data_IF_672881760950
#
_entry.id   IF_672881760950
#
_cell.length_a   1.000
_cell.length_b   1.000
_cell.length_c   1.000
_cell.angle_alpha   90.00
_cell.angle_beta   90.00
_cell.angle_gamma   90.00
#
_symmetry.space_group_name_H-M   'P 1'
#
loop_
_entity.id
_entity.type
_entity.pdbx_description
1 polymer ?
#
# COMPACT_ATOMS: atom_id res chain seq x y z
N UNK A 1 24.15 -6.32 -2.74
CA UNK A 1 22.89 -6.33 -2.88
C UNK A 1 22.10 -6.25 -3.79
N UNK A 2 21.07 -7.02 -4.59
CA UNK A 2 20.52 -6.76 -5.84
C UNK A 2 19.41 -5.31 -5.31
N UNK A 3 19.29 -4.67 -5.70
CA UNK A 3 18.05 -3.56 -5.24
C UNK A 3 16.72 -4.36 -5.54
N UNK A 4 15.84 -4.03 -4.28
CA UNK A 4 14.76 -4.78 -4.17
C UNK A 4 13.91 -2.98 -5.26
N UNK A 5 12.79 -3.62 -5.91
CA UNK A 5 12.01 -2.59 -6.55
C UNK A 5 10.57 -2.62 -6.51
N UNK A 6 10.09 -1.81 -6.60
CA UNK A 6 8.17 -1.87 -6.32
C UNK A 6 7.88 -3.02 -7.24
N UNK A 7 8.51 -3.06 -8.85
CA UNK A 7 7.48 -4.20 -9.57
C UNK A 7 7.56 -5.84 -8.69
N UNK A 8 8.57 -5.97 -7.45
CA UNK A 8 8.62 -7.28 -6.72
C UNK A 8 7.37 -7.54 -5.97
N UNK A 9 6.44 -6.11 -5.79
CA UNK A 9 5.43 -6.58 -4.65
C UNK A 9 4.27 -7.49 -5.07
N UNK A 10 3.93 -7.36 -6.58
CA UNK A 10 2.75 -8.30 -7.37
C UNK A 10 3.35 -9.36 -7.37
N UNK A 11 4.21 -9.97 -8.11
CA UNK A 11 5.01 -11.24 -7.89
C UNK A 11 5.24 -11.98 -6.70
N UNK A 12 6.16 -11.15 -5.46
CA UNK A 12 5.95 -11.93 -3.99
C UNK A 12 3.93 -11.95 -3.23
N UNK A 13 3.47 -11.24 -3.67
CA UNK A 13 2.08 -11.65 -3.47
C UNK A 13 1.26 -12.87 -4.31
N UNK A 14 1.89 -12.78 -5.11
CA UNK A 14 1.46 -13.90 -6.32
C UNK A 14 2.06 -15.12 -5.93
N UNK A 15 3.46 -15.07 -5.70
CA UNK A 15 3.83 -16.37 -4.57
C UNK A 15 3.44 -16.90 -3.75
N UNK A 16 3.14 -15.87 -2.77
CA UNK A 16 2.64 -16.13 -2.07
C UNK A 16 1.18 -16.95 -1.49
N UNK A 17 0.17 -16.24 -2.81
CA UNK A 17 -1.12 -17.09 -2.68
C UNK A 17 -1.08 -18.01 -3.77
N UNK A 18 -0.23 -18.52 -4.27
CA UNK A 18 0.12 -19.67 -5.47
C UNK A 18 -0.71 -18.92 -6.91
N UNK A 19 -0.46 -18.23 -6.71
CA UNK A 19 -1.42 -17.13 -8.20
C UNK A 19 -0.18 -16.93 -9.46
N UNK A 20 -0.85 -17.63 -10.60
CA UNK A 20 0.04 -17.40 -11.98
C UNK A 20 -0.01 -15.96 -12.24
N UNK A 21 1.16 -14.98 -11.88
CA UNK A 21 1.27 -14.05 -12.71
C UNK A 21 2.52 -13.70 -13.78
N UNK A 22 2.22 -13.29 -14.79
CA UNK A 22 3.29 -12.98 -15.92
C UNK A 22 4.20 -11.55 -15.63
N UNK A 23 5.21 -11.96 -14.97
CA UNK A 23 6.26 -10.95 -14.87
C UNK A 23 7.46 -10.76 -14.62
N UNK A 24 8.31 -10.23 -15.16
CA UNK A 24 9.92 -10.29 -15.56
C UNK A 24 10.59 -10.20 -14.07
N UNK A 25 9.75 -9.36 -13.29
CA UNK A 25 10.46 -9.45 -11.28
C UNK A 25 10.35 -10.49 -11.08
N UNK A 26 11.21 -11.06 -9.60
CA UNK A 26 10.93 -12.22 -9.04
C UNK A 26 10.80 -11.43 -7.97
N UNK A 27 9.80 -12.54 -7.00
CA UNK A 27 9.87 -12.15 -5.38
C UNK A 27 10.46 -12.26 -4.99
N UNK A 28 9.96 -11.32 -3.56
CA UNK A 28 11.18 -10.75 -2.15
C UNK A 28 11.11 -11.73 -1.42
N UNK A 29 12.12 -12.70 -1.70
CA UNK A 29 12.61 -14.09 -1.14
C UNK A 29 12.02 -13.99 0.32
N UNK A 30 12.87 -12.61 1.13
CA UNK A 30 12.48 -12.51 2.44
C UNK A 30 11.51 -12.14 2.78
N UNK A 31 10.24 -11.79 1.88
CA UNK A 31 8.89 -11.62 2.21
C UNK A 31 8.25 -12.65 2.77
N UNK A 32 8.46 -13.83 1.63
CA UNK A 32 7.99 -15.21 1.36
C UNK A 32 8.52 -15.75 2.65
N UNK A 33 9.55 -15.91 3.19
CA UNK A 33 10.13 -16.70 4.62
C UNK A 33 9.27 -15.87 5.97
N UNK A 34 9.39 -14.73 5.76
CA UNK A 34 8.81 -13.91 7.03
C UNK A 34 7.68 -14.07 7.10
N UNK A 35 6.80 -14.34 5.91
CA UNK A 35 5.45 -14.64 5.87
C UNK A 35 4.99 -15.60 5.76
N UNK A 36 5.86 -17.05 5.71
CA UNK A 36 5.27 -18.15 5.79
C UNK A 36 5.45 -18.68 7.36
N UNK A 37 7.13 -18.01 8.09
CA UNK A 37 7.22 -18.23 9.25
C UNK A 37 5.95 -17.44 10.58
N UNK A 38 4.96 -16.48 10.04
CA UNK A 38 3.98 -15.96 10.76
C UNK A 38 2.79 -16.98 10.18
N UNK A 39 2.74 -16.92 9.47
CA UNK A 39 1.55 -17.78 8.82
C UNK A 39 2.43 -19.27 7.99
N UNK A 40 1.59 -20.39 8.36
CA UNK A 40 2.11 -21.46 7.64
C UNK A 40 1.28 -21.77 6.17
N UNK A 41 0.20 -20.99 6.15
CA UNK A 41 -0.61 -21.17 4.87
C UNK A 41 -1.32 -19.55 4.48
N UNK A 42 -1.29 -19.23 3.40
CA UNK A 42 -2.01 -18.07 3.28
C UNK A 42 -2.84 -17.13 3.98
N UNK A 43 -2.74 -16.02 4.79
CA UNK A 43 -3.69 -15.21 5.35
C UNK A 43 -4.16 -14.23 4.52
N UNK A 44 -4.81 -13.27 5.25
CA UNK A 44 -5.05 -12.02 4.39
C UNK A 44 -4.03 -11.01 4.20
N UNK A 45 -3.77 -10.54 3.15
CA UNK A 45 -2.32 -9.38 2.74
C UNK A 45 -3.32 -8.07 2.60
N UNK A 46 -2.94 -7.12 3.01
CA UNK A 46 -3.62 -5.91 3.11
C UNK A 46 -2.03 -4.69 2.69
N UNK A 47 -2.18 -4.12 1.45
CA UNK A 47 -0.92 -3.52 0.98
C UNK A 47 -1.92 -1.94 1.05
N UNK A 48 -1.15 -1.05 1.48
CA UNK A 48 -1.30 0.15 1.53
C UNK A 48 -0.21 1.17 1.15
N UNK A 49 -0.47 1.86 0.02
CA UNK A 49 0.40 3.09 -0.85
C UNK A 49 -0.29 3.71 -0.36
N UNK A 50 1.07 4.97 0.13
CA UNK A 50 1.05 5.80 0.64
C UNK A 50 1.82 6.69 -0.44
N UNK A 51 0.94 7.64 -0.91
CA UNK A 51 0.95 8.66 -2.39
C UNK A 51 2.50 9.83 -1.71
N UNK A 52 3.44 9.77 -2.46
CA UNK A 52 4.94 10.41 -2.42
C UNK A 52 5.52 10.29 -0.88
N UNK A 53 5.29 9.09 -0.32
CA UNK A 53 6.36 8.39 0.75
C UNK A 53 7.93 8.08 0.83
N UNK A 54 8.41 8.89 -0.01
CA UNK A 54 9.76 8.64 -0.10
C UNK A 54 10.92 8.73 1.20
N UNK A 55 11.60 7.50 0.92
CA UNK A 55 12.06 7.18 2.07
C UNK A 55 13.14 8.14 2.44
N UNK A 56 12.96 9.46 1.94
CA UNK A 56 13.99 10.75 2.58
C UNK A 56 12.74 10.88 3.82
N UNK A 57 11.77 11.27 3.19
CA UNK A 57 10.74 12.18 4.09
C UNK A 57 9.99 10.83 5.30
N UNK A 58 10.40 9.50 4.96
CA UNK A 58 10.11 8.39 6.12
C UNK A 58 10.94 8.39 6.96
N UNK A 59 12.30 8.97 6.98
CA UNK A 59 13.49 8.97 7.94
C UNK A 59 13.15 10.32 8.61
N UNK A 60 13.03 11.54 7.92
CA UNK A 60 13.13 13.04 8.06
C UNK A 60 11.74 13.26 9.36
N UNK A 61 10.71 12.51 8.81
CA UNK A 61 9.19 12.64 9.58
C UNK A 61 9.03 11.32 10.34
N UNK A 62 10.12 10.79 10.45
CA UNK A 62 10.48 9.52 11.22
C UNK A 62 9.33 9.25 13.02
N UNK A 63 9.48 10.47 14.11
CA UNK A 63 8.23 10.91 15.07
C UNK A 63 7.23 10.86 14.69
N UNK A 64 6.57 11.27 13.40
CA UNK A 64 5.61 11.96 13.31
C UNK A 64 4.68 10.76 12.45
N UNK A 65 5.94 9.85 12.16
CA UNK A 65 5.66 7.99 11.54
C UNK A 65 5.82 6.79 12.33
N UNK A 66 5.58 7.56 13.83
CA UNK A 66 5.81 6.76 14.94
C UNK A 66 5.37 4.67 14.90
N UNK A 67 4.39 5.14 13.89
CA UNK A 67 3.69 3.60 13.62
C UNK A 67 4.35 2.44 12.37
N UNK A 68 4.73 3.59 11.47
CA UNK A 68 6.00 2.70 10.86
C UNK A 68 6.96 2.56 10.84
N UNK A 69 7.71 3.00 12.24
CA UNK A 69 8.82 2.72 12.63
C UNK A 69 8.45 1.70 13.96
N UNK A 70 7.65 1.68 14.50
CA UNK A 70 7.42 0.50 15.71
C UNK A 70 6.82 -0.79 15.02
N UNK A 71 6.38 -0.96 14.04
CA UNK A 71 5.97 -1.93 13.08
C UNK A 71 7.09 -3.06 12.22
N UNK A 72 8.50 -1.58 12.32
CA UNK A 72 9.70 -2.57 11.92
C UNK A 72 10.55 -2.92 13.08
N UNK A 73 10.24 -2.13 14.40
CA UNK A 73 11.03 -2.45 15.83
C UNK A 73 10.35 -4.08 16.07
N UNK A 74 9.03 -3.90 15.70
CA UNK A 74 8.77 -5.24 16.45
C UNK A 74 8.63 -6.27 15.97
N UNK A 75 9.70 -6.13 14.45
CA UNK A 75 10.05 -7.54 13.74
C UNK A 75 9.83 -7.25 12.44
N UNK A 76 8.92 -6.86 12.09
CA UNK A 76 8.65 -6.56 10.40
C UNK A 76 10.41 -6.01 9.48
N UNK A 77 9.57 -6.24 8.45
CA UNK A 77 11.00 -5.72 7.22
C UNK A 77 10.77 -4.27 7.02
N UNK A 78 11.91 -3.78 6.54
CA UNK A 78 12.04 -2.53 5.98
C UNK A 78 12.95 -2.65 4.77
N UNK A 79 12.47 -2.40 3.60
CA UNK A 79 13.45 -2.51 2.42
C UNK A 79 12.89 -1.22 1.90
N UNK A 80 14.34 -0.96 1.06
CA UNK A 80 14.29 0.26 0.02
C UNK A 80 14.10 0.24 -1.20
N UNK A 81 13.24 0.64 -1.71
CA UNK A 81 12.90 -0.12 -3.20
C UNK A 81 13.17 0.90 -3.97
N UNK A 82 13.60 0.72 -5.45
CA UNK A 82 13.42 1.85 -6.37
C UNK A 82 12.18 1.66 -6.95
N UNK A 83 11.72 2.85 -7.05
CA UNK A 83 10.37 3.55 -7.42
C UNK A 83 10.63 3.03 -9.53
N UNK A 84 9.77 3.12 -10.17
CA UNK A 84 9.18 2.93 -11.58
C UNK A 84 8.84 3.94 -12.37
N UNK A 85 8.41 5.06 -11.54
CA UNK A 85 7.31 5.89 -12.23
C UNK A 85 7.87 7.30 -11.17
N UNK A 86 7.75 8.73 -11.58
CA UNK A 86 7.00 9.64 -11.39
C UNK A 86 5.87 10.21 -10.64
N UNK A 87 5.19 9.33 -11.33
CA UNK A 87 3.88 9.72 -11.28
C UNK A 87 2.91 8.45 -10.36
N UNK A 88 1.87 9.16 -9.55
CA UNK A 88 1.06 8.04 -9.06
C UNK A 88 0.32 6.69 -10.29
N UNK A 89 -0.27 7.51 -10.95
CA UNK A 89 -1.33 6.04 -11.94
C UNK A 89 -0.05 5.18 -12.39
N UNK A 90 0.90 5.67 -13.19
CA UNK A 90 1.83 4.38 -13.38
C UNK A 90 2.25 3.64 -12.53
N UNK A 91 2.89 4.38 -11.51
CA UNK A 91 3.59 3.57 -10.09
C UNK A 91 2.53 2.42 -9.62
N UNK A 92 1.15 2.54 -9.25
CA UNK A 92 0.47 1.88 -8.23
C UNK A 92 0.02 0.61 -9.99
N UNK A 93 -0.25 1.06 -10.85
CA UNK A 93 -0.27 -0.02 -11.57
C UNK A 93 0.66 -0.67 -12.12
N UNK A 94 2.28 -0.41 -11.87
CA UNK A 94 3.40 -1.44 -12.14
C UNK A 94 3.13 -1.88 -10.34
N UNK A 95 2.78 -1.58 -9.71
CA UNK A 95 2.62 -2.04 -8.32
C UNK A 95 1.80 -3.23 -7.62
N UNK A 96 0.58 -3.12 -8.70
CA UNK A 96 -0.03 -4.25 -8.78
C UNK A 96 0.00 -5.29 -10.41
N UNK A 97 0.59 -4.91 -10.83
CA UNK A 97 0.95 -5.63 -12.40
C UNK A 97 2.19 -6.56 -11.98
N UNK A 98 2.97 -5.94 -11.30
CA UNK A 98 4.57 -6.32 -11.63
C UNK A 98 5.20 -5.77 -12.76
N UNK A 99 4.51 -5.14 -13.81
CA UNK A 99 5.33 -4.45 -14.99
C UNK A 99 6.08 -3.20 -15.47
N UNK A 100 6.62 -2.90 -15.87
CA UNK A 100 6.93 -1.74 -15.83
C UNK A 100 6.23 -0.91 -16.82
N UNK A 101 5.62 0.82 -16.95
CA UNK A 101 4.92 1.51 -17.33
C UNK A 101 4.52 1.50 -19.17
N UNK A 102 5.55 0.71 -19.69
CA UNK A 102 5.46 1.02 -21.21
C UNK A 102 5.18 -0.69 -21.83
N UNK A 103 5.27 -1.62 -20.41
CA UNK A 103 5.03 -2.85 -20.89
C UNK A 103 2.97 -2.92 -20.34
N UNK A 104 2.90 -2.65 -19.11
CA UNK A 104 1.03 -2.13 -18.83
C UNK A 104 0.57 -1.49 -19.26
N UNK A 105 0.77 -0.43 -20.28
CA UNK A 105 0.48 0.28 -20.73
C UNK A 105 -0.95 1.64 -20.23
N UNK A 106 -0.14 1.79 -19.04
CA UNK A 106 -0.82 2.61 -17.93
C UNK A 106 0.14 3.45 -17.51
N UNK A 107 -0.08 4.83 -18.91
CA UNK A 107 1.40 6.21 -18.42
C UNK A 107 0.41 6.96 -17.50
N UNK A 108 -0.90 7.59 -17.70
CA UNK A 108 -1.37 8.41 -17.12
C UNK A 108 -3.00 8.07 -16.76
N UNK A 109 -3.71 8.83 -16.53
CA UNK A 109 -4.83 8.80 -15.32
C UNK A 109 -6.12 8.39 -16.22
N UNK A 110 -5.63 8.54 -17.94
CA UNK A 110 -6.32 8.64 -18.69
C UNK A 110 -6.60 7.08 -19.29
N UNK A 111 -5.79 6.69 -19.03
CA UNK A 111 -5.16 4.75 -19.87
C UNK A 111 -5.75 3.78 -18.71
N UNK A 112 -6.35 4.68 -17.25
CA UNK A 112 -6.94 3.42 -17.02
C UNK A 112 -8.28 2.88 -16.99
N UNK A 113 -8.15 1.55 -17.17
CA UNK A 113 -9.25 1.16 -17.87
C UNK A 113 -9.42 0.51 -19.10
N UNK A 114 -8.45 0.91 -19.84
CA UNK A 114 -7.93 0.26 -21.40
C UNK A 114 -6.57 -0.76 -21.17
N UNK A 115 -5.99 -0.71 -20.15
CA UNK A 115 -4.72 -1.84 -20.54
C UNK A 115 -5.96 -2.99 -20.41
N UNK A 116 -5.18 -4.28 -21.23
CA UNK A 116 -5.56 -5.74 -21.07
C UNK A 116 -4.86 -6.79 -19.97
N UNK A 117 -3.74 -5.83 -19.60
CA UNK A 117 -2.92 -6.98 -18.49
C UNK A 117 -3.95 -6.48 -16.91
N UNK A 118 -3.95 -7.49 -16.73
CA UNK A 118 -4.92 -8.28 -14.98
C UNK A 118 -4.02 -7.42 -14.17
N UNK A 119 -4.54 -7.10 -13.22
CA UNK A 119 -3.61 -6.93 -12.00
C UNK A 119 -3.33 -8.27 -10.89
N UNK A 120 -2.80 -7.89 -9.81
CA UNK A 120 -2.76 -9.12 -9.34
C UNK A 120 -3.90 -9.17 -8.54
N UNK A 121 -5.07 -8.03 -8.05
CA UNK A 121 -6.37 -7.81 -7.72
C UNK A 121 -7.03 -9.17 -8.55
N UNK A 122 -7.08 -8.71 -9.56
CA UNK A 122 -8.16 -9.07 -10.58
C UNK A 122 -7.53 -10.85 -11.03
N UNK A 123 -6.29 -11.52 -10.67
CA UNK A 123 -6.18 -12.46 -11.08
C UNK A 123 -6.11 -13.09 -9.09
N UNK A 124 -6.18 -12.70 -8.59
CA UNK A 124 -6.75 -13.28 -7.09
C UNK A 124 -8.56 -13.64 -7.53
N UNK A 125 -8.77 -13.04 -8.13
CA UNK A 125 -10.48 -13.15 -7.75
C UNK A 125 -10.66 -14.54 -9.58
N UNK A 126 -9.91 -14.38 -9.89
CA UNK A 126 -10.17 -15.56 -11.16
C UNK A 126 -10.08 -16.73 -10.74
N UNK A 127 -9.43 -16.48 -9.63
CA UNK A 127 -8.36 -18.24 -8.81
C UNK A 127 -9.00 -18.35 -7.52
N UNK A 128 -10.51 -17.53 -7.41
CA UNK A 128 -11.40 -17.79 -6.48
C UNK A 128 -11.23 -17.18 -4.88
N UNK A 129 -10.55 -16.12 -5.08
CA UNK A 129 -9.68 -15.64 -3.90
C UNK A 129 -10.38 -13.87 -3.78
N UNK A 130 -11.10 -14.10 -2.96
CA UNK A 130 -11.57 -12.52 -2.82
C UNK A 130 -10.75 -10.97 -2.56
N UNK A 131 -10.57 -10.08 -3.69
CA UNK A 131 -10.19 -9.62 -3.83
C UNK A 131 -10.96 -8.13 -3.20
N UNK A 132 -10.16 -6.68 -2.65
CA UNK A 132 -10.80 -5.61 -2.10
C UNK A 132 -9.77 -4.56 -2.47
N UNK A 133 -10.47 -3.26 -3.49
CA UNK A 133 -9.94 -2.09 -3.19
C UNK A 133 -10.51 -0.77 -2.59
N UNK A 134 -9.91 -0.09 -2.32
CA UNK A 134 -10.58 1.34 -1.66
C UNK A 134 -9.07 2.30 -2.37
N UNK A 135 -9.88 2.94 -3.22
CA UNK A 135 -8.98 4.12 -3.85
C UNK A 135 -9.87 4.88 -4.39
N UNK A 136 -8.87 6.11 -4.90
CA UNK A 136 -9.61 7.27 -5.82
C UNK A 136 -10.67 6.40 -7.18
N UNK A 137 -12.12 7.19 -7.35
CA UNK A 137 -13.03 6.68 -7.82
C UNK A 137 -12.26 6.43 -9.53
N UNK A 138 -11.63 6.99 -10.00
CA UNK A 138 -11.45 6.98 -11.28
C UNK A 138 -10.35 5.73 -11.77
N UNK A 139 -9.58 4.88 -10.58
CA UNK A 139 -8.80 3.95 -10.44
C UNK A 139 -10.04 2.85 -10.15
N UNK A 140 -11.00 3.55 -9.20
CA UNK A 140 -11.63 2.19 -8.68
C UNK A 140 -12.74 1.65 -9.68
N UNK A 141 -13.34 2.81 -10.93
CA UNK A 141 -14.39 2.18 -11.85
C UNK A 141 -13.94 0.89 -12.73
N UNK A 142 -12.90 0.83 -13.45
CA UNK A 142 -12.63 -0.42 -13.85
C UNK A 142 -12.74 -1.98 -13.50
N UNK A 143 -12.72 -1.45 -11.70
CA UNK A 143 -12.03 -3.19 -10.80
C UNK A 143 -13.96 -3.06 -10.70
N UNK A 144 -14.95 -1.81 -10.89
CA UNK A 144 -16.44 -2.77 -10.18
C UNK A 144 -16.79 -3.82 -11.30
N UNK A 145 -17.33 -4.78 -10.53
CA UNK A 145 -17.61 -6.05 -11.11
C UNK A 145 -16.63 -7.13 -11.48
N UNK A 146 -15.63 -6.31 -11.16
CA UNK A 146 -14.12 -7.52 -10.98
C UNK A 146 -13.95 -8.27 -9.67
N UNK A 147 -13.80 -7.32 -8.89
CA UNK A 147 -13.76 -7.79 -7.44
C UNK A 147 -14.36 -7.51 -6.69
N UNK A 148 -14.42 -8.23 -5.95
CA UNK A 148 -15.73 -8.77 -4.51
C UNK A 148 -15.72 -7.47 -3.95
N UNK A 149 -14.79 -6.45 -3.54
CA UNK A 149 -14.88 -5.16 -2.86
C UNK A 149 -14.22 -3.77 -3.33
N UNK A 150 -14.99 -3.29 -4.29
CA UNK A 150 -14.75 -2.04 -4.75
C UNK A 150 -15.00 -0.82 -4.07
N UNK A 151 -14.47 -0.04 -3.26
CA UNK A 151 -15.00 1.51 -2.81
C UNK A 151 -14.06 2.29 -3.62
N UNK A 152 -14.69 3.48 -4.59
CA UNK A 152 -14.48 4.75 -5.67
C UNK A 152 -14.30 5.50 -4.45
N UNK A 153 -13.53 6.23 -3.94
CA UNK A 153 -13.90 7.75 -3.10
C UNK A 153 -13.13 8.77 -4.32
N UNK A 154 -14.38 9.53 -4.47
CA UNK A 154 -14.23 11.19 -4.81
C UNK A 154 -13.40 11.72 -4.15
N UNK A 155 -12.59 12.86 -5.39
CA UNK A 155 -11.95 13.64 -4.70
C UNK A 155 -12.81 15.20 -5.18
N UNK A 156 -14.22 15.29 -4.06
CA UNK A 156 -14.56 16.55 -4.69
C UNK A 156 -14.38 17.79 -3.92
N UNK A 157 -14.74 19.22 -5.21
CA UNK A 157 -14.27 19.69 -5.03
C UNK A 157 -14.62 21.02 -3.91
N UNK A 158 -13.54 21.14 -3.06
CA UNK A 158 -13.39 22.01 -1.51
C UNK A 158 -13.44 20.65 -0.56
N UNK A 159 -13.40 19.43 -0.85
CA UNK A 159 -13.15 18.34 0.03
C UNK A 159 -11.46 18.06 0.47
N UNK A 160 -11.40 18.00 1.83
CA UNK A 160 -9.96 18.44 2.96
C UNK A 160 -9.50 16.84 2.08
N UNK A 161 -8.27 16.90 2.23
CA UNK A 161 -7.74 15.23 1.78
C UNK A 161 -7.57 14.55 3.36
N UNK A 162 -8.13 14.79 4.12
CA UNK A 162 -7.64 14.64 5.49
C UNK A 162 -8.87 13.73 5.93
N UNK A 163 -10.04 14.05 5.31
CA UNK A 163 -11.48 13.78 5.21
C UNK A 163 -11.68 12.34 4.37
N UNK A 164 -10.80 12.83 2.96
CA UNK A 164 -10.98 11.81 1.94
C UNK A 164 -9.76 10.65 2.19
N UNK A 165 -8.86 11.07 3.06
CA UNK A 165 -7.77 10.16 3.78
C UNK A 165 -8.92 8.83 4.85
N UNK A 166 -9.02 9.57 5.09
CA UNK A 166 -10.09 9.17 6.32
C UNK A 166 -11.27 8.18 5.98
N UNK A 167 -12.05 8.66 4.57
CA UNK A 167 -12.85 7.83 4.37
C UNK A 167 -12.39 6.25 3.56
N UNK A 168 -11.17 6.53 2.89
CA UNK A 168 -10.22 5.59 2.76
C UNK A 168 -9.98 4.56 3.29
N UNK A 169 -9.61 4.97 4.50
CA UNK A 169 -9.08 3.82 5.84
C UNK A 169 -10.72 3.48 6.27
N UNK A 170 -11.74 4.37 6.25
CA UNK A 170 -13.23 3.76 7.15
C UNK A 170 -13.00 2.44 5.97
N UNK A 171 -13.58 2.57 4.94
CA UNK A 171 -13.95 1.30 3.83
C UNK A 171 -12.88 0.66 4.26
N UNK A 172 -11.43 0.51 4.12
CA UNK A 172 -10.39 -0.98 3.93
C UNK A 172 -10.50 -1.46 5.55
N UNK A 173 -10.77 -0.07 6.69
CA UNK A 173 -11.08 -1.29 7.96
C UNK A 173 -12.30 -2.54 7.81
N UNK A 174 -13.56 -1.69 7.15
CA UNK A 174 -14.93 -2.18 6.68
C UNK A 174 -14.74 -3.52 6.29
N UNK A 175 -13.90 -3.43 4.89
CA UNK A 175 -13.56 -4.61 4.47
C UNK A 175 -13.02 -5.89 5.18
N UNK A 176 -12.24 -5.75 5.77
CA UNK A 176 -10.99 -6.10 7.00
C UNK A 176 -12.37 -6.87 7.99
N UNK A 177 -13.10 -6.07 8.30
CA UNK A 177 -14.04 -6.87 9.38
C UNK A 177 -15.19 -7.81 9.06
N UNK A 178 -15.33 -7.27 7.51
CA UNK A 178 -16.72 -7.64 7.54
C UNK A 178 -16.67 -8.64 6.01
N UNK A 179 -15.70 -8.38 5.61
CA UNK A 179 -15.11 -9.25 4.42
C UNK A 179 -14.46 -10.67 4.87
N UNK A 180 -15.47 -11.57 5.03
CA UNK A 180 -15.04 -13.02 6.14
C UNK A 180 -13.88 -13.86 5.35
N UNK A 181 -13.91 -13.84 3.91
CA UNK A 181 -12.79 -14.75 2.81
C UNK A 181 -12.53 -13.47 2.16
N UNK A 182 -12.09 -12.26 2.31
CA UNK A 182 -11.12 -11.49 1.91
C UNK A 182 -9.94 -11.97 1.93
N UNK A 183 -8.90 -11.87 0.64
CA UNK A 183 -7.73 -12.53 1.22
C UNK A 183 -6.48 -11.63 0.55
N UNK A 184 -6.99 -10.44 0.06
CA UNK A 184 -6.26 -9.07 -0.37
C UNK A 184 -7.26 -7.76 -0.32
N UNK A 185 -6.17 -6.95 0.05
CA UNK A 185 -6.87 -5.71 0.44
C UNK A 185 -5.73 -4.83 -0.15
N UNK A 186 -6.33 -4.05 -1.19
CA UNK A 186 -5.62 -2.68 -1.73
C UNK A 186 -6.36 -1.37 -1.42
N UNK A 187 -5.11 -0.59 -0.36
CA UNK A 187 -5.98 0.97 -0.90
C UNK A 187 -4.51 1.41 -0.95
N UNK A 188 -5.17 3.42 -1.20
CA UNK A 188 -4.10 4.24 -1.39
C UNK A 188 -4.89 5.67 -0.37
N UNK A 189 -3.78 5.89 -0.23
CA UNK A 189 -3.83 7.57 0.95
C UNK A 189 -2.65 8.33 0.16
N UNK A 190 -3.22 9.57 0.15
CA UNK A 190 -2.69 10.81 -0.51
C UNK A 190 -2.65 12.15 0.58
N UNK A 191 -2.46 12.17 1.51
CA UNK A 191 -2.35 12.85 2.40
C UNK A 191 -1.19 13.57 2.34
N UNK A 192 0.18 12.85 2.55
CA UNK A 192 1.31 13.37 2.01
C UNK A 192 2.03 14.17 0.60
N UNK A 193 1.22 13.39 -0.36
CA UNK A 193 1.43 14.00 -1.67
C UNK A 193 1.00 15.03 -1.81
N UNK A 194 -0.81 15.42 -1.83
CA UNK A 194 -1.49 16.84 -1.52
C UNK A 194 -0.66 18.00 -0.87
N UNK A 195 -0.28 17.68 0.71
CA UNK A 195 0.58 18.64 1.30
C UNK A 195 1.81 19.16 1.06
N UNK A 196 2.07 18.12 -0.07
CA UNK A 196 3.91 18.35 -0.34
C UNK A 196 3.51 19.09 -1.87
N UNK A 197 2.63 19.24 -2.84
CA UNK A 197 2.24 20.20 -3.67
C UNK A 197 2.09 21.26 -3.49
N UNK A 198 0.98 21.27 -2.09
CA UNK A 198 0.56 22.96 -1.76
C UNK A 198 1.62 23.20 -0.92
N UNK A 199 3.00 22.54 -0.53
CA UNK A 199 3.50 22.90 0.42
C UNK A 199 3.08 23.63 1.50
N UNK A 200 2.17 22.55 2.04
CA UNK A 200 2.00 22.79 3.52
C UNK A 200 2.53 21.61 4.07
N UNK A 201 2.20 21.85 5.76
CA UNK A 201 3.02 21.42 6.73
C UNK A 201 2.84 19.92 6.73
N UNK A 202 4.12 19.34 6.04
CA UNK A 202 4.19 17.43 6.50
C UNK A 202 4.25 17.19 7.67
N UNK A 203 4.74 17.70 8.52
CA UNK A 203 5.10 17.08 9.70
C UNK A 203 2.86 16.57 10.18
N UNK A 204 2.18 17.66 10.06
CA UNK A 204 0.82 17.43 10.09
C UNK A 204 0.57 16.14 9.84
N UNK A 205 0.41 16.53 7.85
CA UNK A 205 0.39 14.77 6.42
C UNK A 205 0.75 13.37 7.51
N UNK A 206 2.36 13.98 7.52
CA UNK A 206 2.48 12.66 8.09
C UNK A 206 1.70 11.97 9.84
N UNK A 207 1.65 12.75 10.44
CA UNK A 207 1.21 12.14 11.52
C UNK A 207 -0.51 11.76 11.31
N UNK A 208 -1.36 12.42 10.48
CA UNK A 208 -2.72 12.16 9.73
C UNK A 208 -2.36 10.64 9.08
N UNK A 209 -1.69 10.65 8.28
CA UNK A 209 -1.48 9.74 7.71
C UNK A 209 -0.70 7.98 8.45
N UNK A 210 -0.30 8.41 9.75
CA UNK A 210 0.37 6.92 10.70
C UNK A 210 -0.55 6.63 11.57
N UNK A 211 -1.70 7.86 11.82
CA UNK A 211 -2.99 7.86 12.77
C UNK A 211 -3.62 6.43 11.78
N UNK A 212 -4.19 6.65 10.51
CA UNK A 212 -4.99 5.97 9.76
C UNK A 212 -4.22 5.18 9.06
N UNK A 213 -2.70 5.02 9.27
CA UNK A 213 -2.10 3.30 9.14
C UNK A 213 -2.34 2.49 10.44
N UNK A 214 -2.14 3.04 11.10
CA UNK A 214 -1.99 2.70 12.89
C UNK A 214 -3.68 1.66 12.78
N UNK A 215 -4.67 3.04 13.36
CA UNK A 215 -5.97 1.82 12.79
C UNK A 215 -6.24 0.78 11.57
N UNK A 216 -5.34 1.01 10.84
CA UNK A 216 -5.56 -0.29 9.40
C UNK A 216 -4.83 -1.44 9.92
N UNK A 217 -3.48 -1.31 10.47
CA UNK A 217 -3.11 -2.12 11.48
C UNK A 217 -3.75 -3.25 12.34
N UNK A 218 -4.75 -2.16 13.49
CA UNK A 218 -4.97 -2.92 14.11
C UNK A 218 -5.99 -3.43 13.97
N UNK A 219 -6.82 -3.11 12.65
CA UNK A 219 -7.73 -4.06 11.67
C UNK A 219 -7.02 -5.76 10.88
N UNK A 220 -5.18 -5.34 10.75
CA UNK A 220 -4.85 -6.27 10.25
C UNK A 220 -4.71 -7.20 11.16
N UNK A 221 -3.85 -7.11 12.29
CA UNK A 221 -4.06 -7.43 13.24
C UNK A 221 -5.04 -8.55 14.08
N UNK A 222 -6.12 -7.93 14.09
CA UNK A 222 -7.42 -8.84 14.63
C UNK A 222 -8.17 -9.77 13.51
N UNK A 223 -7.47 -9.70 12.53
CA UNK A 223 -7.28 -10.64 10.78
C UNK A 223 -6.36 -11.73 10.86
N UNK A 224 -5.50 -11.75 12.07
CA UNK A 224 -4.30 -12.44 11.53
C UNK A 224 -3.77 -12.10 10.28
N UNK A 225 -3.36 -11.22 9.82
CA UNK A 225 -3.08 -10.82 8.50
C UNK A 225 -1.85 -10.30 8.14
N UNK A 226 -1.13 -10.32 6.89
CA UNK A 226 0.24 -9.65 6.54
C UNK A 226 -0.20 -8.18 6.27
N UNK A 227 0.66 -6.84 6.90
CA UNK A 227 0.33 -6.02 6.46
C UNK A 227 1.50 -5.03 5.25
N UNK A 228 1.83 -4.87 4.41
CA UNK A 228 2.52 -4.00 3.46
C UNK A 228 1.88 -2.56 3.14
N UNK A 229 2.97 -2.21 3.66
CA UNK A 229 2.76 -0.26 3.57
C UNK A 229 4.20 -0.25 2.61
N UNK A 230 4.07 0.53 1.24
CA UNK A 230 5.31 1.44 0.67
C UNK A 230 4.92 3.14 0.15
N UNK A 231 5.59 3.45 -0.48
CA UNK A 231 5.62 4.69 -1.20
C UNK A 231 5.40 4.36 -2.42
N UNK A 232 4.88 5.11 -3.41
CA UNK A 232 4.96 5.02 -4.69
C UNK A 232 6.02 5.32 -5.80
N UNK A 233 6.05 6.52 -5.43
CA UNK A 233 7.43 7.67 -6.06
C UNK A 233 7.84 8.63 -4.94
N UNK A 234 8.96 8.96 -5.36
CA UNK A 234 9.31 10.42 -4.19
C UNK A 234 8.04 11.47 -4.48
N UNK A 235 8.18 12.44 -3.40
CA UNK A 235 7.42 13.71 -3.20
C UNK A 235 7.77 14.88 -4.19
N UNK A 236 6.73 15.47 -4.78
CA UNK A 236 6.98 16.61 -5.58
C UNK A 236 7.63 17.96 -4.73
N UNK A 237 8.19 17.52 -4.07
CA UNK A 237 8.43 19.08 -3.01
C UNK A 237 9.42 19.99 -4.10
N UNK A 238 8.87 21.63 -3.56
CA UNK A 238 9.41 22.73 -4.46
C UNK A 238 10.70 23.08 -4.63
N UNK A 239 11.32 22.55 -3.56
CA UNK A 239 12.79 22.69 -3.28
C UNK A 239 13.85 21.99 -3.63
N UNK A 240 13.47 20.53 -4.04
CA UNK A 240 14.20 19.63 -4.61
C UNK A 240 13.64 19.27 -6.23
N UNK A 241 14.91 19.96 -6.78
CA UNK A 241 15.54 19.95 -7.90
C UNK A 241 15.26 18.67 -9.12
N UNK A 242 15.08 17.41 -8.46
CA UNK A 242 15.30 16.07 -8.84
C UNK A 242 13.88 15.86 -9.41
N UNK A 243 14.17 15.48 -10.48
CA UNK A 243 12.71 14.85 -10.94
C UNK A 243 13.31 13.20 -11.59
N UNK A 244 14.24 12.58 -10.87
CA UNK A 244 14.48 11.29 -11.01
C UNK A 244 13.42 9.87 -10.44
N UNK A 245 13.98 9.02 -10.63
CA UNK A 245 13.78 7.56 -10.42
C UNK A 245 13.90 7.72 -9.04
N UNK A 246 13.88 7.39 -7.55
CA UNK A 246 14.31 7.33 -6.03
C UNK A 246 13.95 5.95 -5.56
N UNK A 247 14.40 6.14 -4.31
CA UNK A 247 14.00 5.24 -3.44
C UNK A 247 12.23 5.20 -2.33
N UNK A 248 11.49 4.55 -2.09
CA UNK A 248 10.46 4.67 -1.31
C UNK A 248 10.70 3.31 -0.33
N UNK A 249 9.91 3.56 1.36
CA UNK A 249 10.19 2.26 1.91
C UNK A 249 9.06 1.41 0.99
N UNK A 250 9.47 -0.02 1.41
CA UNK A 250 8.37 -0.61 1.55
C UNK A 250 8.95 -1.76 3.18
N UNK A 251 7.85 -1.45 3.80
CA UNK A 251 7.18 -2.34 5.22
C UNK A 251 6.66 -3.68 5.49
N UNK A 252 7.19 -4.34 5.99
CA UNK A 252 6.30 -6.02 5.86
C UNK A 252 5.87 -6.21 6.71
N UNK A 253 4.54 -6.17 8.29
CA UNK A 253 4.61 -6.91 8.90
C UNK A 253 3.51 -7.59 9.43
N UNK A 254 3.88 -8.54 10.22
CA UNK A 254 2.51 -9.48 10.84
C UNK A 254 1.82 -8.52 12.11
N UNK A 255 1.31 -7.57 12.39
CA UNK A 255 0.99 -6.53 13.61
C UNK A 255 0.33 -8.00 14.24
N UNK A 256 0.45 -7.71 15.75
CA UNK A 256 -0.22 -8.31 16.81
C UNK A 256 -0.41 -7.44 17.60
N UNK A 257 -1.94 -7.23 18.25
CA UNK A 257 -2.55 -6.82 18.76
C UNK A 257 -1.88 -5.43 19.70
N UNK A 258 -1.62 -4.23 19.27
CA UNK A 258 -1.07 -2.94 19.99
C UNK A 258 -2.03 -2.74 21.29
N UNK A 259 -2.09 -3.73 22.17
CA UNK A 259 -3.28 -3.14 23.22
C UNK A 259 -2.89 -2.82 24.34
N UNK A 260 -2.25 -1.59 24.74
CA UNK A 260 -1.42 -1.00 25.75
C UNK A 260 -1.80 -1.04 27.10
N UNK A 261 -2.54 -1.81 27.46
CA UNK A 261 -3.21 -2.48 28.32
C UNK A 261 -3.16 -3.16 29.54
N UNK A 262 -1.97 -3.78 28.99
CA UNK A 262 -1.62 -4.89 30.07
C UNK A 262 0.31 -4.59 31.05
N UNK A 263 0.45 -3.60 31.28
CA UNK A 263 1.52 -2.79 32.18
C UNK A 263 0.99 -1.80 33.20
N UNK A 264 -0.16 -2.06 33.49
CA UNK A 264 -0.38 -1.83 35.18
C UNK A 264 -0.96 -2.68 36.00
N UNK A 265 -0.71 -3.77 35.80
CA UNK A 265 -0.92 -4.70 36.89
C UNK A 265 0.04 -5.62 37.69
N UNK A 266 1.62 -5.26 37.77
CA UNK A 266 2.65 -6.27 38.53
C UNK A 266 2.79 -5.28 39.68
N UNK A 267 2.51 -5.14 41.00
CA UNK A 267 3.21 -4.95 42.24
C UNK A 267 2.92 -6.29 42.84
#
# INVERSE_FOLDING_TARGET
MTSTSLLQIAPTIASYFNIHLVSPAHPIEQILKFAYSHYPVPHTVTLVVIDSLDLKLYYELGNELGTLHELVEQGGLLFECDTVSNHTTPAIASILTGLEPESHGILTSDDVGKSKIKSILELMEEEGKQAGAVIERKGAEPLIGKLSYVYGVKDREGMDIIEYDKIIKEHTISILRNGESVQMVFSHIRTIDRFAHRGWDLHLAATVTDRNVSEVADAVAAREGLLLICGDHQAHLRDRGSRGVGKVPLIVAAPHDINPVSTLNKK
#
